data_IF_628042298748
#
_entry.id   IF_628042298748
#
_cell.length_a   1.000
_cell.length_b   1.000
_cell.length_c   1.000
_cell.angle_alpha   90.00
_cell.angle_beta   90.00
_cell.angle_gamma   90.00
#
_symmetry.space_group_name_H-M   'P 1'
#
loop_
_entity.id
_entity.type
_entity.pdbx_description
1 polymer ?
#
# COMPACT_ATOMS: atom_id res chain seq x y z
N UNK A 1 -20.50 12.27 3.12
CA UNK A 1 -19.67 13.00 1.87
C UNK A 1 -18.77 12.30 2.15
N UNK A 2 -18.12 12.33 3.67
CA UNK A 2 -17.25 11.28 3.87
C UNK A 2 -17.36 9.57 3.79
N UNK A 3 -18.32 9.48 4.17
CA UNK A 3 -18.70 7.83 3.68
C UNK A 3 -18.70 7.23 2.52
N UNK A 4 -18.76 8.32 1.27
CA UNK A 4 -18.78 8.07 -0.23
C UNK A 4 -16.90 7.41 -0.28
N UNK A 5 -16.30 8.89 0.26
CA UNK A 5 -14.96 8.91 0.21
C UNK A 5 -14.39 7.93 0.66
N UNK A 6 -14.81 7.74 1.95
CA UNK A 6 -14.61 6.08 2.33
C UNK A 6 -14.55 4.68 2.03
N UNK A 7 -15.58 4.64 1.64
CA UNK A 7 -16.14 3.36 0.43
C UNK A 7 -15.19 3.67 -0.91
N UNK A 8 -14.95 4.86 -1.63
CA UNK A 8 -13.89 4.76 -2.40
C UNK A 8 -12.29 4.18 -2.17
N UNK A 9 -11.84 4.78 -1.19
CA UNK A 9 -10.89 4.94 -0.74
C UNK A 9 -10.45 3.25 -0.33
N UNK A 10 -11.64 2.42 0.57
CA UNK A 10 -11.21 1.07 0.81
C UNK A 10 -11.48 0.38 -0.21
N UNK A 11 -12.74 0.45 -1.60
CA UNK A 11 -12.20 -0.16 -2.46
C UNK A 11 -11.13 -0.10 -3.71
N UNK A 12 -10.28 1.03 -3.87
CA UNK A 12 -9.25 1.53 -4.12
C UNK A 12 -8.23 0.69 -3.65
N UNK A 13 -8.14 0.87 -2.54
CA UNK A 13 -6.91 0.08 -1.25
C UNK A 13 -7.31 -1.81 -2.22
N UNK A 14 -8.37 -2.21 -2.21
CA UNK A 14 -8.23 -3.52 -2.00
C UNK A 14 -7.82 -3.79 -3.90
N UNK A 15 -8.38 -2.95 -5.04
CA UNK A 15 -7.98 -3.03 -6.40
C UNK A 15 -6.51 -3.07 -6.41
N UNK A 16 -5.87 -1.87 -5.44
CA UNK A 16 -4.54 -1.45 -5.42
C UNK A 16 -3.71 -2.81 -4.91
N UNK A 17 -4.21 -3.22 -3.77
CA UNK A 17 -3.81 -4.48 -3.38
C UNK A 17 -3.61 -5.98 -4.33
N UNK A 18 -4.83 -6.10 -4.92
CA UNK A 18 -4.57 -6.87 -5.84
C UNK A 18 -3.55 -6.75 -7.28
N UNK A 19 -3.37 -5.40 -7.49
CA UNK A 19 -2.38 -5.22 -8.29
C UNK A 19 -1.34 -5.24 -8.09
N UNK A 20 -1.06 -5.02 -7.04
CA UNK A 20 0.39 -5.25 -6.69
C UNK A 20 0.65 -6.61 -6.02
N UNK A 21 -0.37 -7.77 -6.32
CA UNK A 21 0.34 -9.42 -6.00
C UNK A 21 0.63 -9.52 -7.54
N UNK A 22 -0.37 -9.21 -8.50
CA UNK A 22 0.31 -9.45 -9.57
C UNK A 22 1.34 -8.56 -10.80
N UNK A 23 1.99 -7.43 -9.67
CA UNK A 23 3.02 -7.03 -10.34
C UNK A 23 4.43 -7.43 -9.70
N UNK A 24 3.91 -7.67 -8.38
CA UNK A 24 5.14 -8.91 -7.38
C UNK A 24 5.78 -10.17 -8.30
N UNK A 25 4.31 -11.04 -8.58
CA UNK A 25 4.57 -12.38 -9.42
C UNK A 25 4.84 -11.76 -10.75
N UNK A 26 5.06 -10.74 -11.62
CA UNK A 26 5.49 -10.81 -13.06
C UNK A 26 7.31 -10.39 -12.43
N UNK A 27 7.00 -10.19 -11.62
CA UNK A 27 8.61 -9.31 -11.03
C UNK A 27 9.18 -10.57 -10.77
N UNK A 28 9.10 -11.40 -10.02
CA UNK A 28 9.51 -12.51 -9.34
C UNK A 28 9.56 -13.30 -10.74
N UNK A 29 9.13 -13.90 -11.93
CA UNK A 29 8.80 -14.43 -13.10
C UNK A 29 10.34 -13.71 -13.63
N UNK A 30 10.63 -12.43 -13.65
CA UNK A 30 11.66 -11.85 -14.67
C UNK A 30 12.96 -12.33 -13.57
N UNK A 31 12.81 -12.95 -12.42
CA UNK A 31 14.08 -13.33 -11.81
C UNK A 31 14.14 -12.30 -11.13
N UNK A 32 13.41 -11.15 -10.56
CA UNK A 32 13.63 -9.98 -9.54
C UNK A 32 13.20 -10.43 -8.33
N UNK A 33 13.40 -11.31 -7.62
CA UNK A 33 12.33 -11.87 -6.55
C UNK A 33 13.52 -11.08 -5.22
N UNK A 34 14.19 -11.03 -5.10
CA UNK A 34 14.85 -9.94 -3.99
C UNK A 34 14.47 -8.91 -4.31
N UNK A 35 14.73 -8.40 -4.53
CA UNK A 35 13.99 -6.79 -5.08
C UNK A 35 12.14 -6.19 -4.51
N UNK A 36 11.61 -7.71 -4.94
CA UNK A 36 9.66 -8.10 -4.84
C UNK A 36 9.82 -8.17 -3.30
N UNK A 37 10.75 -9.00 -2.85
CA UNK A 37 10.31 -9.41 -1.39
C UNK A 37 10.80 -8.49 -0.71
N UNK A 38 11.63 -7.64 -0.82
CA UNK A 38 12.25 -6.34 0.08
C UNK A 38 11.29 -4.87 -0.18
N UNK A 39 10.24 -4.84 -1.47
CA UNK A 39 9.15 -4.16 -1.51
C UNK A 39 7.89 -4.34 -0.72
N UNK A 40 7.72 -5.81 -0.98
CA UNK A 40 6.77 -6.36 0.00
C UNK A 40 7.15 -5.87 1.42
N UNK A 41 8.40 -6.36 1.52
CA UNK A 41 8.15 -5.82 3.38
C UNK A 41 8.33 -5.06 3.83
N UNK A 42 8.89 -3.88 3.12
CA UNK A 42 8.20 -2.25 3.27
C UNK A 42 7.44 -2.04 3.31
N UNK A 43 6.16 -2.12 2.05
CA UNK A 43 5.19 -2.24 2.27
C UNK A 43 4.14 -2.30 3.26
N UNK A 44 4.38 -3.82 4.10
CA UNK A 44 3.67 -4.18 4.76
C UNK A 44 4.20 -3.62 6.19
N UNK A 45 5.87 -3.01 6.31
CA UNK A 45 6.13 -2.60 7.42
C UNK A 45 5.09 -1.31 7.85
N UNK A 46 5.30 -0.22 6.35
CA UNK A 46 3.95 0.47 6.53
C UNK A 46 2.62 0.51 6.46
N UNK A 47 2.15 -0.49 6.20
CA UNK A 47 0.83 -1.08 6.48
C UNK A 47 0.77 -1.44 7.59
N UNK A 48 1.50 -2.25 8.64
CA UNK A 48 1.48 -2.09 10.12
C UNK A 48 1.66 -0.98 11.22
N UNK A 49 2.28 -0.25 10.46
CA UNK A 49 2.57 1.09 11.28
C UNK A 49 1.43 1.88 11.39
N UNK A 50 1.30 2.10 10.15
CA UNK A 50 -0.50 3.03 9.87
C UNK A 50 -1.41 2.24 10.49
N UNK A 51 -1.67 0.92 10.69
CA UNK A 51 -2.80 0.00 11.67
C UNK A 51 -2.50 0.33 13.00
N UNK A 52 -1.00 0.44 13.39
CA UNK A 52 -1.18 0.29 14.91
C UNK A 52 -1.24 2.04 15.71
N UNK A 53 -1.25 2.82 14.82
CA UNK A 53 -1.15 4.05 14.85
C UNK A 53 -2.90 4.32 15.38
N UNK A 54 -3.53 3.81 13.74
CA UNK A 54 -4.95 3.85 14.29
C UNK A 54 -5.44 2.92 15.47
N UNK A 55 -4.86 1.85 15.58
CA UNK A 55 -5.34 1.26 16.64
C UNK A 55 -4.93 1.88 18.14
N UNK A 56 -3.91 2.92 18.19
CA UNK A 56 -3.75 3.80 19.41
C UNK A 56 -4.31 4.56 19.34
N UNK A 57 -5.37 5.23 18.30
CA UNK A 57 -6.36 6.22 18.40
C UNK A 57 -7.56 5.53 18.81
N UNK A 58 -8.24 4.68 18.66
CA UNK A 58 -9.13 4.06 19.12
C UNK A 58 -8.95 3.52 20.09
N UNK A 59 -8.06 2.97 20.84
CA UNK A 59 -7.56 2.76 22.46
C UNK A 59 -7.52 3.81 23.21
N UNK A 60 -7.60 5.27 22.61
CA UNK A 60 -7.45 5.94 23.82
C UNK A 60 -8.86 7.23 23.33
N UNK A 61 -9.89 6.47 23.05
CA UNK A 61 -10.95 7.32 22.66
C UNK A 61 -11.14 8.52 22.40
N UNK A 62 -10.05 9.38 21.53
CA UNK A 62 -9.33 10.37 20.82
C UNK A 62 -10.72 10.76 19.86
N UNK A 63 -11.66 9.71 19.28
CA UNK A 63 -12.95 9.22 18.53
C UNK A 63 -13.38 11.31 18.49
N UNK A 64 -13.91 11.65 19.99
CA UNK A 64 -14.65 12.52 20.65
C UNK A 64 -13.56 14.20 19.79
N UNK A 65 -12.37 13.89 19.57
CA UNK A 65 -12.00 14.77 20.12
C UNK A 65 -10.99 14.90 18.37
N UNK A 66 -11.08 14.32 17.21
CA UNK A 66 -10.40 14.32 15.77
C UNK A 66 -11.48 13.57 14.82
N UNK A 67 -12.53 13.07 15.07
CA UNK A 67 -13.05 12.56 14.63
C UNK A 67 -13.03 11.25 13.78
N UNK A 68 -13.38 11.23 12.55
CA UNK A 68 -13.21 9.86 11.14
C UNK A 68 -11.58 10.10 10.72
N UNK A 69 -10.95 11.18 11.17
CA UNK A 69 -10.08 11.83 10.66
C UNK A 69 -8.72 10.80 10.09
N UNK A 70 -8.64 9.77 11.50
CA UNK A 70 -7.35 8.98 11.47
C UNK A 70 -7.68 7.83 10.70
N UNK A 71 -8.75 7.14 10.39
CA UNK A 71 -9.13 5.79 9.58
C UNK A 71 -8.91 6.86 8.45
N UNK A 72 -9.34 7.88 7.50
CA UNK A 72 -8.93 7.98 6.51
C UNK A 72 -7.76 8.42 6.28
N UNK A 73 -7.43 8.80 7.08
CA UNK A 73 -5.55 8.73 7.38
C UNK A 73 -4.94 7.56 6.68
N UNK A 74 -5.36 6.07 7.65
CA UNK A 74 -4.71 5.33 7.47
C UNK A 74 -5.34 4.49 5.96
N UNK A 75 -6.07 4.73 5.45
CA UNK A 75 -6.59 4.35 4.55
C UNK A 75 -5.59 5.30 2.84
N UNK A 76 -5.50 6.25 3.18
CA UNK A 76 -4.55 7.33 2.22
C UNK A 76 -3.23 6.77 2.32
N UNK A 77 -3.03 6.42 3.99
CA UNK A 77 -1.35 5.80 3.82
C UNK A 77 -1.30 4.75 3.08
N UNK A 78 -2.46 3.90 2.74
CA UNK A 78 -2.52 2.20 1.90
C UNK A 78 -2.49 2.45 0.63
N UNK A 79 -3.79 3.55 0.34
CA UNK A 79 -3.04 3.71 -1.25
C UNK A 79 -1.65 4.63 -1.68
N UNK A 80 -0.98 5.30 -0.82
CA UNK A 80 0.01 5.57 -1.35
C UNK A 80 0.86 4.51 -0.81
N UNK A 81 1.11 3.40 -0.24
CA UNK A 81 2.12 2.62 0.15
C UNK A 81 1.69 1.32 -1.13
N UNK A 82 0.84 0.96 -1.51
CA UNK A 82 0.69 0.35 -2.82
C UNK A 82 1.12 1.11 -3.91
N UNK A 83 0.18 2.08 -4.34
CA UNK A 83 0.81 2.81 -5.35
C UNK A 83 2.47 2.87 -5.80
N UNK A 84 3.29 3.46 -4.77
CA UNK A 84 4.94 2.96 -4.78
C UNK A 84 4.92 1.94 -4.72
N UNK A 85 4.47 0.61 -4.42
CA UNK A 85 5.11 -0.79 -4.80
C UNK A 85 4.72 -0.78 -5.72
N UNK A 86 3.69 -0.67 -6.67
CA UNK A 86 3.63 -1.15 -7.75
C UNK A 86 4.30 0.00 -8.89
N UNK A 87 4.70 0.69 -8.74
CA UNK A 87 5.62 2.05 -9.23
C UNK A 87 6.87 1.35 -9.43
N UNK A 88 7.57 1.12 -7.99
CA UNK A 88 8.81 0.46 -7.95
C UNK A 88 9.25 -1.24 -8.55
N UNK A 89 7.82 -2.09 -8.73
CA UNK A 89 8.42 -3.20 -8.99
C UNK A 89 8.50 -2.78 -10.69
N UNK A 90 7.08 -1.93 -11.22
CA UNK A 90 7.24 -1.37 -12.86
C UNK A 90 8.40 -0.62 -13.17
N UNK A 91 9.02 -0.22 -12.39
CA UNK A 91 10.53 0.70 -12.52
C UNK A 91 11.38 -0.08 -12.83
N UNK A 92 11.78 -1.35 -11.82
CA UNK A 92 12.53 -2.42 -11.75
C UNK A 92 12.45 -3.41 -13.14
N UNK A 93 11.09 -3.67 -12.91
CA UNK A 93 11.44 -4.23 -15.09
C UNK A 93 11.81 -3.69 -15.85
N UNK A 94 11.47 -1.97 -16.11
CA UNK A 94 11.58 -1.30 -17.36
C UNK A 94 13.28 -1.83 -17.44
N UNK A 95 14.02 -0.98 -16.22
CA UNK A 95 15.47 -1.18 -16.67
C UNK A 95 16.00 -2.31 -16.86
N UNK A 96 15.48 -3.53 -16.27
CA UNK A 96 16.39 -4.88 -16.45
C UNK A 96 15.79 -5.61 -18.09
N UNK A 97 14.67 -5.12 -18.45
CA UNK A 97 14.16 -5.19 -20.00
C UNK A 97 15.39 -4.33 -20.89
N UNK A 98 15.72 -3.10 -20.56
CA UNK A 98 16.80 -2.53 -21.25
C UNK A 98 18.10 -3.34 -21.13
N UNK A 99 18.43 -3.82 -20.11
CA UNK A 99 19.82 -4.33 -19.65
C UNK A 99 19.93 -5.30 -20.55
N UNK A 100 18.79 -6.02 -21.29
CA UNK A 100 19.04 -7.33 -22.03
C UNK A 100 18.70 -7.40 -23.16
N UNK A 101 18.87 -5.93 -24.21
CA UNK A 101 19.01 -5.26 -25.46
C UNK A 101 19.73 -4.94 -25.44
#
# INVERSE_FOLDING_TARGET
MEEILYFTLSGLTVVLAVLSVFAARGAMQKGLTYSATAAVVWTLTILVIARAWHMVYELFKLEDTMGEIPEMAEYVLYVIAYAAFIFLIRRANKVRTSENR
#
